data_IF_916102623336
#
_entry.id   IF_916102623336
#
_cell.length_a   1.000
_cell.length_b   1.000
_cell.length_c   1.000
_cell.angle_alpha   90.00
_cell.angle_beta   90.00
_cell.angle_gamma   90.00
#
_symmetry.space_group_name_H-M   'P 1'
#
loop_
_entity.id
_entity.type
_entity.pdbx_description
1 polymer ?
#
# COMPACT_ATOMS: atom_id res chain seq x y z
N UNK A 1 16.03 31.89 17.33
CA UNK A 1 14.82 32.00 16.66
C UNK A 1 14.71 31.27 15.19
N UNK A 2 15.67 31.74 14.28
CA UNK A 2 15.02 31.68 12.77
C UNK A 2 15.37 30.13 12.45
N UNK A 3 16.68 30.19 12.91
CA UNK A 3 16.48 28.49 12.15
C UNK A 3 16.05 27.57 12.66
N UNK A 4 15.39 27.27 13.85
CA UNK A 4 14.22 26.52 14.42
C UNK A 4 13.06 26.66 13.36
N UNK A 5 12.86 28.02 12.83
CA UNK A 5 12.02 27.80 12.05
C UNK A 5 11.88 27.21 10.52
N UNK A 6 12.95 27.39 9.82
CA UNK A 6 13.95 27.15 8.77
C UNK A 6 13.83 25.11 8.76
N UNK A 7 14.19 25.14 10.08
CA UNK A 7 14.27 23.08 10.11
C UNK A 7 12.91 22.73 9.97
N UNK A 8 11.96 23.43 10.52
CA UNK A 8 10.72 23.06 10.53
C UNK A 8 10.13 22.93 9.25
N UNK A 9 10.35 23.96 8.64
CA UNK A 9 9.72 24.51 6.59
C UNK A 9 10.20 23.45 6.03
N UNK A 10 11.77 22.84 6.28
CA UNK A 10 12.15 22.05 5.49
C UNK A 10 12.09 20.57 5.60
N UNK A 11 11.28 19.65 6.88
CA UNK A 11 10.84 18.94 7.37
C UNK A 11 9.57 18.77 7.14
N UNK A 12 8.42 19.71 6.61
CA UNK A 12 7.24 19.48 5.67
C UNK A 12 7.29 19.39 4.12
N UNK A 13 8.67 19.57 3.71
CA UNK A 13 9.04 19.29 2.20
C UNK A 13 8.53 17.92 1.24
N UNK A 14 8.88 16.66 2.45
CA UNK A 14 8.70 15.22 1.87
C UNK A 14 7.17 15.17 1.30
N UNK A 15 6.28 15.68 1.82
CA UNK A 15 5.15 15.18 2.01
C UNK A 15 4.44 16.40 0.62
N UNK A 16 4.99 17.28 1.10
CA UNK A 16 4.37 18.36 0.06
C UNK A 16 5.05 17.79 -1.65
N UNK A 17 6.56 17.71 -1.42
CA UNK A 17 6.80 17.53 -2.48
C UNK A 17 6.42 15.93 -3.15
N UNK A 18 6.36 14.82 -2.30
CA UNK A 18 5.42 13.55 -2.68
C UNK A 18 4.10 13.61 -3.43
N UNK A 19 3.06 14.80 -3.32
CA UNK A 19 1.90 15.19 -3.28
C UNK A 19 1.97 15.96 -4.83
N UNK A 20 3.12 16.99 -4.91
CA UNK A 20 3.29 17.46 -6.30
C UNK A 20 3.79 16.47 -6.98
N UNK A 21 4.66 15.74 -6.64
CA UNK A 21 5.04 14.13 -7.60
C UNK A 21 4.13 13.66 -8.72
N UNK A 22 3.03 13.62 -7.23
CA UNK A 22 2.26 12.72 -7.79
C UNK A 22 1.24 13.66 -8.60
N UNK A 23 0.85 14.42 -8.46
CA UNK A 23 -0.18 15.64 -9.34
C UNK A 23 0.62 15.83 -10.40
N UNK A 24 1.62 15.94 -10.48
CA UNK A 24 2.66 16.16 -11.92
C UNK A 24 2.35 15.02 -12.66
N UNK A 25 3.05 13.82 -11.90
CA UNK A 25 2.94 12.15 -12.86
C UNK A 25 1.29 11.62 -13.09
N UNK A 26 0.56 12.30 -12.40
CA UNK A 26 -1.12 12.28 -12.65
C UNK A 26 -1.88 12.86 -13.43
N UNK A 27 -0.84 13.85 -13.65
CA UNK A 27 -1.48 15.38 -15.06
C UNK A 27 -0.73 14.80 -15.94
N UNK A 28 0.73 14.62 -16.30
CA UNK A 28 0.84 13.94 -17.62
C UNK A 28 0.43 13.09 -18.30
N UNK A 29 0.17 12.00 -16.90
CA UNK A 29 -0.24 10.49 -17.74
C UNK A 29 -1.76 10.62 -18.05
N UNK A 30 -2.45 11.43 -17.51
CA UNK A 30 -3.94 12.03 -18.38
C UNK A 30 -3.52 12.72 -19.21
N UNK A 31 -2.61 13.43 -19.70
CA UNK A 31 -2.70 14.19 -21.07
C UNK A 31 -2.01 13.04 -21.82
N UNK A 32 -1.05 12.16 -21.44
CA UNK A 32 -0.18 10.99 -22.61
C UNK A 32 -1.82 10.22 -23.27
N UNK A 33 -2.37 10.03 -22.20
CA UNK A 33 -3.65 8.68 -22.17
C UNK A 33 -5.07 9.66 -23.47
N UNK A 34 -5.11 11.11 -23.59
CA UNK A 34 -5.55 12.02 -24.07
C UNK A 34 -5.06 11.63 -25.59
N UNK A 35 -3.52 11.69 -25.72
CA UNK A 35 -3.43 12.02 -27.04
C UNK A 35 -3.17 10.33 -27.88
N UNK A 36 -3.95 9.19 -27.45
CA UNK A 36 -3.61 8.08 -28.46
C UNK A 36 -5.29 8.03 -29.06
N UNK A 37 -5.38 7.73 -30.27
CA UNK A 37 -6.07 7.60 -31.04
C UNK A 37 -6.33 6.10 -31.42
N UNK A 38 -7.48 5.84 -31.10
CA UNK A 38 -8.21 4.56 -31.13
C UNK A 38 -7.04 3.00 -31.91
N UNK A 39 -6.88 2.23 -31.10
CA UNK A 39 -6.79 0.84 -31.40
C UNK A 39 -6.96 -0.14 -30.79
N UNK A 40 -7.67 -1.46 -31.01
CA UNK A 40 -8.14 -2.44 -30.58
C UNK A 40 -8.33 -2.90 -28.99
N UNK A 41 -8.96 -3.53 -28.55
CA UNK A 41 -9.46 -4.10 -27.25
C UNK A 41 -8.63 -4.82 -26.81
N UNK A 42 -7.86 -5.16 -25.88
CA UNK A 42 -7.75 -6.26 -24.66
C UNK A 42 -8.04 -5.98 -23.44
N UNK A 43 -8.77 -6.40 -22.25
CA UNK A 43 -9.50 -6.45 -21.57
C UNK A 43 -8.53 -6.22 -20.09
N UNK A 44 -8.15 -5.30 -19.33
CA UNK A 44 -7.16 -4.46 -18.33
C UNK A 44 -7.31 -6.12 -17.53
N UNK A 45 -6.51 -6.32 -17.28
CA UNK A 45 -6.37 -7.43 -15.72
C UNK A 45 -6.14 -6.56 -14.74
N UNK A 46 -6.80 -5.85 -14.03
CA UNK A 46 -6.69 -4.94 -12.32
C UNK A 46 -5.61 -5.68 -11.88
N UNK A 47 -5.14 -6.70 -11.67
CA UNK A 47 -4.51 -7.27 -10.69
C UNK A 47 -3.17 -7.82 -11.25
N UNK A 48 -2.73 -7.25 -12.46
CA UNK A 48 -1.14 -6.75 -12.62
C UNK A 48 -0.87 -5.56 -13.30
N UNK A 49 -0.42 -4.87 -12.11
CA UNK A 49 0.48 -3.97 -12.50
C UNK A 49 1.99 -4.28 -13.47
N UNK A 50 2.01 -5.63 -13.50
CA UNK A 50 3.04 -5.97 -13.99
C UNK A 50 4.07 -5.95 -15.46
N UNK A 51 3.10 -5.52 -15.94
CA UNK A 51 3.08 -4.59 -17.34
C UNK A 51 2.22 -3.34 -17.53
N UNK A 52 2.65 -1.94 -17.74
CA UNK A 52 1.92 -0.93 -18.49
C UNK A 52 1.36 -1.62 -19.91
N UNK A 53 1.79 -2.23 -20.72
CA UNK A 53 1.85 -2.47 -22.03
C UNK A 53 0.32 -3.59 -21.94
N UNK A 54 0.04 -4.45 -20.98
CA UNK A 54 -0.66 -5.16 -20.63
C UNK A 54 -2.19 -4.70 -20.20
N UNK A 55 -2.73 -3.68 -19.78
CA UNK A 55 -3.58 -2.79 -19.45
C UNK A 55 -4.10 -2.11 -20.89
N UNK A 56 -4.82 -2.11 -21.56
CA UNK A 56 -5.06 -1.81 -22.75
C UNK A 56 -6.73 -0.98 -23.26
N UNK A 57 -6.70 0.32 -23.83
CA UNK A 57 -7.52 0.64 -24.72
C UNK A 57 -8.91 0.58 -24.89
N UNK A 58 -9.86 1.28 -24.76
CA UNK A 58 -11.13 1.73 -25.14
C UNK A 58 -11.14 2.40 -26.26
N UNK A 59 -11.91 1.58 -27.32
CA UNK A 59 -12.70 2.97 -28.54
C UNK A 59 -14.20 2.97 -27.90
N UNK A 60 -13.89 4.68 -27.88
CA UNK A 60 -15.09 4.92 -28.19
C UNK A 60 -15.37 6.25 -29.09
N UNK A 61 -16.52 5.79 -29.82
CA UNK A 61 -16.95 6.70 -30.97
C UNK A 61 -17.56 7.94 -31.08
N UNK A 62 -17.49 8.70 -29.82
CA UNK A 62 -17.61 9.90 -29.67
C UNK A 62 -16.77 11.13 -28.49
N UNK A 63 -15.70 11.72 -29.57
CA UNK A 63 -14.63 12.39 -28.88
C UNK A 63 -14.95 13.65 -27.84
N UNK A 64 -16.11 14.44 -28.36
CA UNK A 64 -16.62 15.54 -27.58
C UNK A 64 -17.44 15.19 -26.04
N UNK A 65 -18.09 14.19 -26.04
CA UNK A 65 -18.48 13.43 -25.10
C UNK A 65 -17.65 13.04 -23.83
N UNK A 66 -16.43 12.65 -24.48
CA UNK A 66 -15.40 12.14 -23.66
C UNK A 66 -14.31 13.24 -23.25
N UNK A 67 -13.86 14.54 -23.60
CA UNK A 67 -13.49 15.23 -23.03
C UNK A 67 -14.22 16.09 -21.91
N UNK A 68 -15.28 16.28 -22.16
CA UNK A 68 -16.26 16.89 -21.12
C UNK A 68 -15.94 15.93 -19.97
N UNK A 69 -16.45 14.74 -19.67
CA UNK A 69 -16.32 13.78 -18.82
C UNK A 69 -14.94 13.56 -18.41
N UNK A 70 -14.16 13.73 -19.16
CA UNK A 70 -12.84 13.68 -18.65
C UNK A 70 -12.12 14.93 -17.88
N UNK A 71 -13.07 16.11 -18.27
CA UNK A 71 -12.33 17.37 -17.33
C UNK A 71 -13.11 17.55 -16.41
N UNK A 72 -14.54 16.77 -16.28
CA UNK A 72 -15.59 16.54 -15.03
C UNK A 72 -14.76 15.80 -13.86
N UNK A 73 -13.95 14.43 -14.43
CA UNK A 73 -13.63 13.61 -13.75
C UNK A 73 -12.50 14.07 -13.28
N UNK A 74 -11.24 14.68 -13.67
CA UNK A 74 -10.09 15.65 -13.93
C UNK A 74 -10.28 16.61 -12.41
N UNK A 75 -11.29 16.93 -12.29
CA UNK A 75 -12.06 17.79 -11.41
C UNK A 75 -12.14 17.60 -10.41
N UNK A 76 -12.73 16.78 -10.28
CA UNK A 76 -13.58 15.66 -9.20
C UNK A 76 -12.42 15.01 -8.39
N UNK A 77 -11.72 14.19 -9.32
CA UNK A 77 -10.62 13.26 -8.66
C UNK A 77 -9.38 14.15 -8.22
N UNK A 78 -8.94 15.55 -8.69
CA UNK A 78 -7.83 16.70 -7.91
C UNK A 78 -8.82 17.16 -7.04
N UNK A 79 -9.94 17.24 -6.62
CA UNK A 79 -10.80 18.09 -5.58
C UNK A 79 -10.40 16.84 -4.07
N UNK A 80 -10.95 15.96 -4.76
CA UNK A 80 -11.04 14.54 -3.26
C UNK A 80 -9.47 14.52 -3.16
N UNK A 81 -8.65 13.97 -3.92
CA UNK A 81 -7.19 13.92 -3.80
C UNK A 81 -6.75 14.89 -2.86
N UNK A 82 -6.93 16.59 -3.36
CA UNK A 82 -6.35 17.44 -2.58
C UNK A 82 -7.04 17.94 -1.10
N UNK A 83 -8.70 17.51 -1.18
CA UNK A 83 -9.10 17.64 0.16
C UNK A 83 -8.52 16.49 0.88
N UNK A 84 -8.20 15.18 0.72
CA UNK A 84 -7.50 13.59 1.40
C UNK A 84 -5.89 14.35 1.67
N UNK A 85 -5.12 14.92 1.03
CA UNK A 85 -3.92 15.53 0.78
C UNK A 85 -3.61 15.84 2.30
N UNK A 86 -4.99 17.11 1.96
CA UNK A 86 -5.19 18.13 3.49
C UNK A 86 -5.16 17.79 4.62
N UNK A 87 -6.02 16.55 4.41
CA UNK A 87 -6.20 15.95 5.82
C UNK A 87 -4.93 15.09 6.18
N UNK A 88 -4.00 14.36 5.37
CA UNK A 88 -3.16 14.12 5.60
C UNK A 88 -2.43 14.54 6.11
N UNK A 89 -1.96 16.01 5.81
CA UNK A 89 -1.06 16.41 5.91
C UNK A 89 -1.42 17.34 7.68
N UNK A 90 -2.45 17.63 7.63
CA UNK A 90 -3.22 17.95 9.01
C UNK A 90 -2.98 17.15 10.11
N UNK A 91 -2.80 15.34 9.99
CA UNK A 91 -2.65 14.31 10.83
C UNK A 91 -0.84 14.54 11.19
N UNK A 92 -0.66 14.62 10.03
CA UNK A 92 1.45 14.34 10.09
C UNK A 92 1.34 15.62 11.23
N UNK A 93 0.83 17.02 10.64
CA UNK A 93 1.58 18.05 11.08
C UNK A 93 0.75 18.05 12.72
N UNK A 94 -0.59 17.07 13.43
CA UNK A 94 -0.66 16.64 14.17
C UNK A 94 -0.40 15.55 15.49
N UNK A 95 0.14 14.77 14.42
CA UNK A 95 1.63 13.75 15.33
C UNK A 95 3.00 14.32 15.74
N UNK A 96 2.95 14.91 14.87
CA UNK A 96 4.72 15.80 15.16
C UNK A 96 4.71 16.45 16.49
N UNK A 97 3.15 16.71 17.30
CA UNK A 97 3.37 17.00 18.60
C UNK A 97 3.18 15.66 19.82
N UNK A 98 2.97 14.80 19.32
CA UNK A 98 2.68 13.16 20.01
C UNK A 98 4.47 12.96 19.83
N UNK A 99 4.71 12.59 19.11
CA UNK A 99 6.08 11.78 19.50
C UNK A 99 7.38 12.65 20.10
N UNK A 100 7.20 11.99 21.58
CA UNK A 100 8.30 12.55 21.95
C UNK A 100 9.38 11.68 21.99
N UNK A 101 10.60 11.88 22.07
CA UNK A 101 12.00 11.74 21.88
C UNK A 101 12.72 10.64 20.58
N UNK A 102 12.72 10.58 19.75
CA UNK A 102 12.70 10.43 18.49
C UNK A 102 14.12 11.85 17.61
N UNK A 103 15.10 11.49 17.39
CA UNK A 103 15.63 12.78 16.66
C UNK A 103 15.35 13.08 14.82
N UNK A 104 15.45 14.16 14.81
CA UNK A 104 15.02 14.79 13.65
C UNK A 104 14.75 13.88 12.14
N UNK A 105 15.40 12.75 11.74
CA UNK A 105 15.77 11.66 10.74
C UNK A 105 15.05 10.89 10.89
N UNK A 106 14.75 10.31 12.04
CA UNK A 106 13.82 9.24 12.17
C UNK A 106 12.51 9.69 12.30
N UNK A 107 12.34 11.02 12.31
CA UNK A 107 10.98 11.90 12.24
C UNK A 107 10.72 12.16 10.83
N UNK A 108 11.42 12.68 9.78
CA UNK A 108 11.49 12.75 8.61
C UNK A 108 11.45 11.45 7.92
N UNK A 109 11.79 10.26 8.78
CA UNK A 109 11.44 8.97 7.43
C UNK A 109 10.35 8.25 8.05
N UNK A 110 9.76 8.20 9.08
CA UNK A 110 8.21 8.02 9.69
C UNK A 110 7.44 8.64 9.23
N UNK A 111 7.25 10.03 9.02
CA UNK A 111 6.14 10.91 8.34
C UNK A 111 6.26 10.51 6.71
N UNK A 112 7.27 10.36 6.19
CA UNK A 112 7.24 9.80 4.50
C UNK A 112 6.66 8.21 4.22
N UNK A 113 6.61 7.50 5.19
CA UNK A 113 6.28 6.13 5.48
C UNK A 113 4.53 6.37 5.41
N UNK A 114 4.11 7.13 6.59
CA UNK A 114 3.06 7.33 6.47
C UNK A 114 2.01 8.17 5.69
N UNK A 115 2.96 8.80 5.19
CA UNK A 115 2.04 9.44 4.00
C UNK A 115 2.00 8.25 2.53
N UNK A 116 2.82 7.42 2.69
CA UNK A 116 2.70 6.66 1.51
C UNK A 116 1.65 5.17 1.84
N UNK A 117 1.96 5.02 3.12
CA UNK A 117 0.92 4.30 3.73
C UNK A 117 -0.99 4.94 3.50
N UNK A 118 -0.88 5.93 4.31
CA UNK A 118 -2.16 6.57 3.85
C UNK A 118 -2.66 7.03 2.22
N UNK A 119 -1.84 7.42 1.56
CA UNK A 119 -1.81 7.01 0.16
C UNK A 119 -2.25 5.72 -0.55
N UNK A 120 -1.47 5.04 -0.31
CA UNK A 120 -1.96 3.89 -0.88
C UNK A 120 -3.45 3.12 -0.14
N UNK A 121 -3.88 3.65 0.76
CA UNK A 121 -4.73 3.05 1.41
C UNK A 121 -6.01 3.48 0.77
N UNK A 122 -5.56 5.22 0.66
CA UNK A 122 -6.62 5.54 0.19
C UNK A 122 -7.26 5.37 -1.59
N UNK A 123 -5.84 5.38 -2.31
CA UNK A 123 -5.69 4.66 -3.65
C UNK A 123 -6.80 3.57 -3.81
N UNK A 124 -6.51 2.66 -2.64
CA UNK A 124 -7.02 1.53 -2.97
C UNK A 124 -8.48 1.15 -2.51
N UNK A 125 -8.79 2.10 -1.62
CA UNK A 125 -10.52 2.70 -1.27
C UNK A 125 -10.91 3.26 -2.85
N UNK A 126 -10.36 4.42 -3.22
CA UNK A 126 -10.92 4.97 -4.01
C UNK A 126 -10.72 4.16 -5.43
N UNK A 127 -9.69 3.33 -5.93
CA UNK A 127 -9.93 1.64 -6.72
C UNK A 127 -11.34 0.92 -6.64
N UNK A 128 -11.80 0.39 -5.59
CA UNK A 128 -12.81 -0.02 -5.27
C UNK A 128 -14.21 1.14 -5.82
N UNK A 129 -14.18 2.20 -5.04
CA UNK A 129 -15.23 2.53 -5.16
C UNK A 129 -15.88 3.53 -6.46
N UNK A 130 -14.15 3.58 -7.56
CA UNK A 130 -14.16 3.80 -9.22
C UNK A 130 -14.55 2.57 -10.01
N UNK A 131 -14.85 1.21 -9.67
CA UNK A 131 -15.26 -0.47 -9.86
C UNK A 131 -16.45 0.19 -10.68
N UNK A 132 -17.51 1.33 -10.22
CA UNK A 132 -18.99 2.28 -10.65
C UNK A 132 -18.17 3.12 -11.78
N UNK A 133 -17.24 3.18 -11.87
CA UNK A 133 -17.43 4.40 -12.84
C UNK A 133 -17.47 4.46 -14.54
N UNK A 134 -17.07 5.25 -14.93
CA UNK A 134 -16.82 4.95 -16.77
C UNK A 134 -15.50 3.77 -17.14
N UNK A 135 -15.53 2.98 -18.11
CA UNK A 135 -13.87 2.28 -18.61
C UNK A 135 -12.98 3.32 -18.47
N UNK A 136 -13.20 4.53 -18.73
CA UNK A 136 -11.95 5.33 -18.82
C UNK A 136 -11.94 6.21 -17.38
N UNK A 137 -12.36 6.27 -16.11
CA UNK A 137 -12.62 6.25 -15.22
C UNK A 137 -11.31 5.44 -14.30
N UNK A 138 -12.12 4.01 -14.62
CA UNK A 138 -11.08 2.89 -14.08
C UNK A 138 -9.97 2.79 -14.52
N UNK A 139 -10.19 3.02 -15.70
CA UNK A 139 -8.54 2.79 -16.89
C UNK A 139 -7.55 3.63 -15.93
N UNK A 140 -8.08 5.09 -15.94
CA UNK A 140 -7.07 6.42 -15.30
C UNK A 140 -6.68 6.07 -13.97
N UNK A 141 -7.67 5.59 -13.15
CA UNK A 141 -7.12 5.30 -11.74
C UNK A 141 -6.18 4.15 -11.55
N UNK A 142 -6.58 2.97 -12.15
CA UNK A 142 -5.61 1.60 -12.60
C UNK A 142 -4.59 2.18 -12.59
N UNK A 143 -4.22 3.19 -13.84
CA UNK A 143 -2.54 3.04 -14.03
C UNK A 143 -1.99 4.56 -12.86
N UNK A 144 -2.79 5.20 -12.21
CA UNK A 144 -2.63 5.98 -10.78
C UNK A 144 -2.11 5.06 -9.79
N UNK A 145 -3.12 3.86 -9.63
CA UNK A 145 -2.64 2.90 -8.52
C UNK A 145 -1.08 2.18 -9.13
N UNK A 146 -1.27 1.79 -10.04
CA UNK A 146 0.00 1.37 -10.86
C UNK A 146 1.36 2.06 -10.54
N UNK A 147 1.43 3.52 -10.80
CA UNK A 147 2.31 4.56 -10.69
C UNK A 147 2.68 5.07 -9.55
N UNK A 148 1.56 4.84 -8.30
CA UNK A 148 2.12 4.74 -6.98
C UNK A 148 2.40 3.53 -6.23
N UNK A 149 2.45 2.78 -6.75
CA UNK A 149 2.82 1.27 -6.54
C UNK A 149 4.11 1.06 -6.88
N UNK A 150 4.63 1.63 -8.18
CA UNK A 150 6.05 1.39 -8.69
C UNK A 150 6.63 2.38 -7.72
N UNK A 151 6.59 3.70 -7.22
CA UNK A 151 6.83 4.33 -6.34
C UNK A 151 7.65 4.40 -5.08
N UNK A 152 6.30 3.76 -4.57
CA UNK A 152 6.11 3.12 -3.37
C UNK A 152 7.93 2.12 -3.30
N UNK A 153 7.32 1.19 -4.03
CA UNK A 153 8.14 0.26 -4.68
C UNK A 153 9.14 0.48 -4.36
N UNK A 154 10.07 1.34 -5.15
CA UNK A 154 11.00 1.75 -5.55
C UNK A 154 11.82 2.67 -4.19
N UNK A 155 11.00 3.54 -3.61
CA UNK A 155 11.63 3.91 -2.35
C UNK A 155 11.41 3.39 -1.42
N UNK A 156 10.93 1.67 -0.97
CA UNK A 156 10.80 1.41 -0.43
C UNK A 156 12.18 0.29 -0.56
N UNK A 157 12.24 0.05 -1.49
CA UNK A 157 14.11 -0.83 -2.36
C UNK A 157 14.81 -0.06 -1.48
N UNK A 158 15.15 1.44 -1.87
CA UNK A 158 15.94 2.64 -1.58
C UNK A 158 16.54 2.58 0.24
N UNK A 159 15.03 2.68 0.53
CA UNK A 159 15.07 2.30 2.23
C UNK A 159 15.70 0.97 2.96
N UNK A 160 15.70 0.32 2.09
CA UNK A 160 16.17 -1.06 2.76
C UNK A 160 17.58 -1.51 2.49
N UNK A 161 17.92 -1.06 1.50
CA UNK A 161 19.28 -0.77 0.77
C UNK A 161 20.16 -0.26 1.90
N UNK A 162 19.53 0.89 2.39
CA UNK A 162 20.33 1.68 3.16
C UNK A 162 19.97 1.53 4.33
N UNK A 163 19.02 1.41 5.45
CA UNK A 163 18.67 1.59 6.47
C UNK A 163 18.66 -0.28 7.00
N UNK A 164 18.25 -1.07 6.42
CA UNK A 164 17.62 -2.12 6.44
C UNK A 164 16.25 -2.37 6.83
N UNK A 165 15.68 -3.69 7.12
CA UNK A 165 14.17 -3.83 7.06
C UNK A 165 13.60 -2.31 8.23
N UNK A 166 11.81 -2.21 7.79
CA UNK A 166 11.69 -1.13 8.78
C UNK A 166 11.50 -1.89 10.00
N UNK A 167 12.34 -1.63 11.32
CA UNK A 167 11.91 -2.03 12.66
C UNK A 167 10.86 -1.17 13.33
N UNK A 168 10.46 -1.08 14.20
CA UNK A 168 9.94 -0.61 15.70
C UNK A 168 11.08 0.06 16.28
N UNK A 169 11.61 0.12 17.08
CA UNK A 169 12.81 0.39 17.25
C UNK A 169 13.58 1.82 16.81
N UNK A 170 12.89 2.28 15.09
CA UNK A 170 13.50 2.67 14.48
C UNK A 170 12.23 3.92 13.96
N UNK A 171 11.30 3.53 13.95
CA UNK A 171 9.79 3.99 13.10
C UNK A 171 8.90 4.06 14.16
N UNK A 172 9.47 3.54 15.88
CA UNK A 172 8.36 3.32 16.57
C UNK A 172 6.91 2.71 16.20
N UNK A 173 5.49 2.98 16.17
CA UNK A 173 4.52 1.83 15.82
C UNK A 173 4.47 1.85 14.33
N UNK A 174 4.80 2.66 13.64
CA UNK A 174 4.88 2.84 12.47
C UNK A 174 5.88 1.89 11.62
N UNK A 175 6.28 1.23 12.29
CA UNK A 175 8.02 0.32 11.87
C UNK A 175 7.37 -0.86 11.56
N UNK A 176 6.04 -1.34 12.10
CA UNK A 176 5.41 -2.83 11.78
C UNK A 176 4.43 -2.41 10.43
N UNK A 177 3.87 -1.28 10.30
CA UNK A 177 3.12 -0.83 8.94
C UNK A 177 4.10 -0.36 7.84
N UNK A 178 5.12 0.41 7.99
CA UNK A 178 6.04 0.28 6.90
C UNK A 178 6.70 -0.67 6.94
N UNK A 179 6.99 -2.58 7.36
CA UNK A 179 7.24 -3.63 7.29
C UNK A 179 6.18 -4.28 6.14
N UNK A 180 5.12 -3.65 6.47
CA UNK A 180 3.63 -4.19 5.93
C UNK A 180 3.59 -3.66 4.33
N UNK A 181 3.60 -2.04 4.42
CA UNK A 181 4.18 -1.53 2.78
C UNK A 181 4.62 -2.21 2.28
N UNK A 182 6.14 -2.61 2.47
CA UNK A 182 7.20 -2.75 2.34
C UNK A 182 6.84 -4.19 1.46
N UNK A 183 6.55 -5.21 2.13
CA UNK A 183 5.78 -6.84 1.59
C UNK A 183 4.69 -6.50 0.72
N UNK A 184 3.55 -5.49 0.73
CA UNK A 184 2.53 -5.30 -0.20
C UNK A 184 3.11 -4.78 -1.49
N UNK A 185 3.96 -3.97 -1.72
CA UNK A 185 4.51 -3.58 -2.43
C UNK A 185 5.49 -4.23 -3.52
N UNK A 186 6.30 -5.37 -3.08
CA UNK A 186 6.88 -6.32 -4.08
C UNK A 186 6.44 -7.27 -4.75
N UNK A 187 6.85 -7.19 -6.22
CA UNK A 187 6.29 -7.90 -7.14
C UNK A 187 7.86 -8.66 -7.65
N UNK A 188 8.82 -8.30 -7.24
CA UNK A 188 10.34 -8.63 -8.40
C UNK A 188 10.67 -9.43 -7.14
N UNK A 189 10.69 -10.86 -8.11
CA UNK A 189 11.28 -12.31 -7.27
C UNK A 189 12.83 -11.73 -6.73
N UNK A 190 13.96 -11.06 -7.45
CA UNK A 190 15.20 -10.54 -7.47
C UNK A 190 15.48 -10.03 -5.89
N UNK A 191 14.85 -8.83 -6.07
CA UNK A 191 14.94 -8.26 -4.63
C UNK A 191 14.15 -8.30 -3.58
N UNK A 192 13.10 -9.42 -3.69
CA UNK A 192 12.31 -9.71 -2.93
C UNK A 192 13.52 -10.59 -1.55
N UNK A 193 14.51 -11.07 -2.59
CA UNK A 193 15.94 -11.82 -1.64
C UNK A 193 16.67 -10.83 -0.67
N UNK A 194 16.49 -9.64 -0.98
CA UNK A 194 17.83 -8.76 -0.18
C UNK A 194 16.71 -8.27 0.76
N UNK A 195 15.60 -7.98 0.93
CA UNK A 195 14.17 -7.57 1.35
C UNK A 195 14.17 -9.07 3.08
N UNK A 196 13.87 -10.38 2.41
CA UNK A 196 14.24 -11.49 3.56
C UNK A 196 15.19 -11.32 4.18
N UNK A 197 16.42 -11.15 3.44
CA UNK A 197 18.17 -11.67 4.22
C UNK A 197 17.87 -10.13 5.23
N UNK A 198 16.94 -8.81 5.33
CA UNK A 198 17.13 -8.02 5.98
C UNK A 198 15.91 -8.19 7.25
N UNK A 199 14.89 -8.55 6.90
CA UNK A 199 13.99 -9.06 7.96
C UNK A 199 14.73 -10.33 8.46
N UNK A 200 15.20 -11.25 8.30
CA UNK A 200 15.64 -12.38 8.63
C UNK A 200 16.69 -11.73 9.61
N UNK A 201 17.61 -10.60 8.90
CA UNK A 201 18.77 -9.69 10.34
C UNK A 201 18.01 -9.26 11.37
N UNK A 202 16.91 -8.84 10.91
CA UNK A 202 16.33 -7.93 12.01
C UNK A 202 15.52 -8.54 13.27
N UNK A 203 14.93 -9.98 12.66
CA UNK A 203 14.64 -10.78 13.41
C UNK A 203 15.78 -11.24 14.07
N UNK A 204 16.61 -11.74 13.55
CA UNK A 204 17.55 -12.77 14.72
C UNK A 204 18.47 -11.84 15.46
N UNK A 205 18.22 -10.34 15.16
CA UNK A 205 18.70 -9.31 16.20
C UNK A 205 17.86 -8.46 17.39
N UNK A 206 16.57 -9.41 17.17
CA UNK A 206 15.48 -8.94 18.49
C UNK A 206 14.88 -7.70 17.96
N UNK A 207 15.17 -6.99 16.83
CA UNK A 207 14.61 -5.87 16.26
C UNK A 207 13.25 -5.92 15.69
N UNK A 208 13.22 -6.90 15.53
CA UNK A 208 11.58 -7.49 14.52
C UNK A 208 10.78 -8.18 15.66
N UNK A 209 9.74 -8.27 15.71
CA UNK A 209 8.69 -9.38 16.78
C UNK A 209 8.55 -10.62 15.71
N UNK A 210 8.33 -11.31 16.46
CA UNK A 210 8.06 -12.83 16.23
C UNK A 210 6.87 -12.69 15.32
N UNK A 211 5.74 -11.70 15.71
CA UNK A 211 4.19 -11.91 15.00
C UNK A 211 4.25 -10.76 13.62
N UNK A 212 5.56 -9.91 13.44
CA UNK A 212 5.68 -8.91 12.58
C UNK A 212 6.45 -9.39 11.53
N UNK A 213 7.19 -10.20 11.92
CA UNK A 213 8.42 -11.66 10.82
C UNK A 213 7.37 -12.17 10.23
N UNK A 214 6.67 -12.78 11.23
CA UNK A 214 5.86 -13.82 10.46
C UNK A 214 4.79 -13.30 9.41
N UNK A 215 4.00 -12.41 9.90
CA UNK A 215 3.09 -11.57 9.39
C UNK A 215 3.79 -11.21 7.54
N UNK A 216 5.09 -10.94 7.46
CA UNK A 216 6.19 -10.77 6.44
C UNK A 216 6.24 -12.05 6.09
N UNK A 217 6.75 -12.93 6.44
CA UNK A 217 7.04 -14.56 5.60
C UNK A 217 5.35 -14.94 5.25
N UNK A 218 4.32 -14.90 6.06
CA UNK A 218 3.30 -15.55 5.44
C UNK A 218 2.67 -14.75 4.45
N UNK A 219 2.77 -13.11 3.75
CA UNK A 219 2.48 -12.69 2.79
C UNK A 219 3.61 -13.03 1.37
N UNK A 220 4.65 -13.18 1.98
CA UNK A 220 5.69 -13.46 1.29
C UNK A 220 5.88 -15.01 0.18
N UNK A 221 5.13 -16.01 1.55
CA UNK A 221 4.91 -17.14 1.21
C UNK A 221 3.42 -16.99 -0.22
N UNK A 222 2.65 -16.03 0.11
CA UNK A 222 1.62 -15.63 -0.58
C UNK A 222 1.87 -15.11 -1.79
N UNK A 223 2.58 -14.30 -1.79
CA UNK A 223 2.91 -13.65 -3.71
C UNK A 223 4.13 -14.83 -4.49
N UNK A 224 4.43 -15.62 -3.33
CA UNK A 224 5.29 -16.73 -4.17
C UNK A 224 4.55 -18.36 -4.28
N UNK A 225 3.57 -18.31 -4.14
CA UNK A 225 2.66 -19.67 -3.88
C UNK A 225 1.75 -19.58 -3.85
N UNK A 226 0.92 -18.23 -3.75
CA UNK A 226 -0.30 -18.46 -3.69
C UNK A 226 -1.81 -19.40 -2.34
N UNK A 227 -0.36 -19.68 -1.48
CA UNK A 227 -1.37 -19.97 -0.53
C UNK A 227 -0.27 -18.91 1.00
N UNK A 228 -1.15 -19.72 2.46
CA UNK A 228 -0.78 -19.10 3.79
C UNK A 228 -0.05 -20.06 4.45
N UNK A 229 1.40 -19.86 5.21
CA UNK A 229 1.75 -21.04 6.37
C UNK A 229 1.53 -20.23 7.29
N UNK A 230 1.09 -19.22 8.16
CA UNK A 230 0.94 -18.60 8.84
C UNK A 230 -0.54 -18.73 8.92
N UNK A 231 -1.53 -18.08 8.06
CA UNK A 231 -2.32 -17.65 8.39
C UNK A 231 -3.14 -16.37 8.95
N UNK A 232 -2.31 -14.94 8.53
CA UNK A 232 -2.17 -14.05 9.05
C UNK A 232 -3.70 -13.06 8.06
N UNK A 233 -4.34 -13.59 6.97
CA UNK A 233 -5.26 -13.48 5.87
C UNK A 233 -6.19 -14.33 6.17
N UNK A 234 -7.57 -13.98 5.97
CA UNK A 234 -8.86 -14.44 6.51
C UNK A 234 -9.87 -13.52 5.85
N UNK A 235 -11.12 -14.06 4.78
CA UNK A 235 -12.02 -13.50 4.51
C UNK A 235 -13.37 -13.96 4.75
N UNK A 236 -14.77 -13.72 4.50
CA UNK A 236 -15.65 -14.21 4.92
C UNK A 236 -16.53 -14.92 3.75
N UNK A 237 -16.72 -16.09 3.79
CA UNK A 237 -17.55 -16.89 2.99
C UNK A 237 -18.73 -17.63 3.83
N UNK A 238 -19.78 -17.83 3.32
CA UNK A 238 -20.56 -18.62 4.30
C UNK A 238 -21.28 -18.40 5.54
N UNK A 239 -21.02 -17.08 5.51
CA UNK A 239 -21.19 -16.83 7.03
C UNK A 239 -20.05 -16.97 8.00
N UNK A 240 -18.80 -17.32 7.60
CA UNK A 240 -17.75 -17.62 8.54
C UNK A 240 -16.63 -17.15 8.08
N UNK A 241 -15.39 -16.72 9.00
CA UNK A 241 -13.98 -16.90 8.65
C UNK A 241 -13.19 -17.73 8.12
N UNK A 242 -12.80 -17.87 6.74
CA UNK A 242 -11.86 -18.64 6.40
C UNK A 242 -10.60 -18.50 5.87
N UNK A 243 -9.63 -18.67 5.64
CA UNK A 243 -8.03 -18.33 5.06
C UNK A 243 -8.46 -18.17 3.83
N UNK A 244 -7.83 -17.43 3.68
CA UNK A 244 -7.83 -16.76 2.15
C UNK A 244 -6.86 -15.50 2.02
N UNK A 245 -5.69 -16.18 0.94
CA UNK A 245 -5.79 -17.82 0.32
C UNK A 245 -5.68 -18.65 0.89
N UNK A 246 -6.03 -19.67 0.64
CA UNK A 246 -6.12 -21.01 1.31
C UNK A 246 -4.69 -20.91 2.10
N UNK A 247 -4.73 -21.72 3.45
CA UNK A 247 -3.53 -22.55 4.44
C UNK A 247 -3.34 -23.59 3.77
N UNK A 248 -1.54 -23.61 3.66
CA UNK A 248 -1.37 -24.62 3.46
C UNK A 248 -1.35 -26.33 3.74
N UNK A 249 -0.65 -26.06 5.46
CA UNK A 249 -1.51 -27.00 6.55
C UNK A 249 -1.83 -25.96 7.37
N UNK A 250 -2.80 -26.61 8.75
CA UNK A 250 -3.10 -25.77 9.36
C UNK A 250 -2.40 -26.65 11.10
N UNK A 251 -1.41 -27.72 10.67
CA UNK A 251 -0.44 -28.70 11.44
C UNK A 251 0.66 -27.93 11.75
N UNK A 252 0.85 -27.40 10.45
CA UNK A 252 2.46 -26.68 10.22
C UNK A 252 2.19 -25.40 10.57
N UNK A 253 0.96 -24.91 10.27
CA UNK A 253 0.84 -23.55 10.51
C UNK A 253 1.10 -22.98 12.11
N UNK A 254 -0.07 -24.20 12.93
CA UNK A 254 0.56 -24.14 14.50
C UNK A 254 1.59 -24.14 14.95
N UNK A 255 2.70 -25.37 14.32
CA UNK A 255 3.92 -25.04 14.80
C UNK A 255 4.45 -24.07 14.89
N UNK A 256 4.42 -23.58 13.53
CA UNK A 256 5.14 -22.27 13.20
C UNK A 256 4.30 -20.96 13.86
N UNK A 257 3.35 -20.84 13.89
CA UNK A 257 2.52 -19.81 14.55
C UNK A 257 3.08 -19.51 15.92
N UNK A 258 3.45 -20.86 17.03
CA UNK A 258 3.87 -21.26 18.31
C UNK A 258 5.39 -20.71 18.43
N UNK A 259 6.17 -21.09 17.48
CA UNK A 259 7.33 -20.68 17.22
C UNK A 259 7.68 -18.75 17.18
N UNK A 260 6.58 -18.20 16.79
CA UNK A 260 6.70 -17.11 16.34
C UNK A 260 5.61 -15.74 17.30
N UNK A 261 5.15 -16.63 18.08
CA UNK A 261 4.31 -15.99 19.25
C UNK A 261 2.89 -15.61 18.90
N UNK A 262 2.50 -16.15 17.84
CA UNK A 262 0.93 -16.32 17.47
C UNK A 262 0.11 -16.91 18.44
N UNK A 263 -1.20 -16.96 18.37
CA UNK A 263 -2.43 -18.02 18.84
C UNK A 263 -2.64 -18.75 17.86
N UNK A 264 -2.81 -20.02 18.49
CA UNK A 264 -2.99 -21.18 17.24
C UNK A 264 -4.50 -20.31 16.45
N UNK A 265 -4.89 -21.22 14.62
CA UNK A 265 -5.68 -20.80 13.70
C UNK A 265 -6.82 -21.45 14.58
N UNK A 266 -7.06 -22.34 15.25
CA UNK A 266 -8.31 -22.84 15.21
C UNK A 266 -8.36 -21.58 16.69
N UNK A 267 -8.03 -21.10 17.70
CA UNK A 267 -8.22 -20.09 18.68
C UNK A 267 -8.54 -18.62 18.14
N UNK A 268 -7.81 -18.57 16.68
CA UNK A 268 -8.33 -17.51 16.09
C UNK A 268 -9.15 -17.43 15.36
N UNK A 269 -9.59 -18.15 14.60
CA UNK A 269 -11.13 -18.58 14.00
C UNK A 269 -12.12 -18.17 14.98
N UNK A 270 -11.95 -19.10 16.51
CA UNK A 270 -13.04 -18.76 17.41
C UNK A 270 -12.73 -17.56 17.83
N UNK A 271 -12.17 -16.65 17.81
CA UNK A 271 -11.90 -14.77 18.15
C UNK A 271 -12.70 -14.43 16.84
N UNK A 272 -12.52 -15.02 15.65
CA UNK A 272 -13.25 -13.62 14.51
C UNK A 272 -14.36 -14.18 14.67
N UNK A 273 -14.99 -15.33 14.85
CA UNK A 273 -16.49 -15.69 14.94
C UNK A 273 -16.74 -14.69 16.01
N UNK A 274 -16.47 -14.97 17.06
CA UNK A 274 -16.93 -14.37 18.17
C UNK A 274 -16.71 -12.30 18.05
N UNK A 275 -16.31 -12.15 17.51
CA UNK A 275 -15.71 -10.63 17.16
C UNK A 275 -16.95 -9.72 16.36
N UNK A 276 -17.99 -10.63 15.54
CA UNK A 276 -18.43 -10.44 14.42
C UNK A 276 -17.88 -10.24 13.20
N UNK A 277 -17.05 -10.83 13.20
CA UNK A 277 -15.89 -10.24 11.41
C UNK A 277 -16.84 -10.60 10.70
N UNK A 278 -17.89 -11.56 10.03
CA UNK A 278 -18.58 -11.89 9.32
C UNK A 278 -20.00 -11.37 9.27
N UNK A 279 -20.37 -9.85 10.77
CA UNK A 279 -21.71 -9.59 10.21
C UNK A 279 -22.11 -9.18 8.76
N UNK A 280 -22.89 -9.57 8.68
CA UNK A 280 -23.46 -9.43 6.94
C UNK A 280 -23.61 -7.83 7.24
N UNK A 281 -23.02 -7.06 6.02
CA UNK A 281 -23.65 -5.68 5.91
C UNK A 281 -24.81 -5.81 4.34
N UNK A 282 -25.99 -6.09 5.54
CA UNK A 282 -27.78 -6.35 4.81
C UNK A 282 -27.91 -4.81 4.25
#
# INVERSE_FOLDING_TARGET
MPLVLLLLFLLQLPAERLILEIEDSVSQEIDNLTKFESKEIIEPNANSCASPANVYWASIHNQSSLRLSQVKFRGRLRGELKTQLSGLQADINSEDKLVFESGPAEKAISSEFLARANLDQLLSFNFHSLSNGTITERAIAARLYCKLMENNRDYLYDYVAKNGYPVTADLGENGAEAGRLLVKHFTDKERFSEIKIAADRAYAESNLSGVDYGSFLDFAHQMKHGTQILGTYRTCRDGGPIYYPALESEQEADKLRAQLGFGRTAAEALRAYGAKFCETSE
#
